data_IF_349335220282
#
_entry.id   IF_349335220282
#
_cell.length_a   1.000
_cell.length_b   1.000
_cell.length_c   1.000
_cell.angle_alpha   90.00
_cell.angle_beta   90.00
_cell.angle_gamma   90.00
#
_symmetry.space_group_name_H-M   'P 1'
#
loop_
_entity.id
_entity.type
_entity.pdbx_description
1 polymer ?
#
# COMPACT_ATOMS: atom_id res chain seq x y z
N UNK A 1 23.22 -7.25 0.36
CA UNK A 1 23.88 -6.55 2.03
C UNK A 1 22.52 -6.00 2.62
N UNK A 2 22.88 -4.73 1.75
CA UNK A 2 21.99 -3.25 1.95
C UNK A 2 20.74 -3.81 1.68
N UNK A 3 20.00 -4.11 1.01
CA UNK A 3 18.79 -4.20 0.20
C UNK A 3 18.41 -5.78 1.35
N UNK A 4 18.92 -6.30 1.98
CA UNK A 4 17.98 -7.25 3.22
C UNK A 4 18.13 -5.79 4.43
N UNK A 5 18.86 -5.01 4.57
CA UNK A 5 18.36 -4.43 5.81
C UNK A 5 17.32 -3.49 5.28
N UNK A 6 17.28 -2.78 3.88
CA UNK A 6 16.13 -2.18 3.67
C UNK A 6 15.05 -2.35 3.57
N UNK A 7 15.32 -3.67 3.09
CA UNK A 7 13.85 -4.94 2.67
C UNK A 7 12.93 -4.92 4.84
N UNK A 8 14.06 -5.35 5.59
CA UNK A 8 13.51 -5.69 6.65
C UNK A 8 12.80 -4.72 7.24
N UNK A 9 13.99 -3.56 7.54
CA UNK A 9 13.63 -2.23 8.45
C UNK A 9 11.88 -1.75 7.59
N UNK A 10 12.28 -1.57 6.60
CA UNK A 10 11.13 -1.55 5.71
C UNK A 10 9.66 -1.56 5.58
N UNK A 11 10.28 -3.00 5.80
CA UNK A 11 8.88 -4.40 5.27
C UNK A 11 8.42 -4.20 6.91
N UNK A 12 8.92 -4.18 8.00
CA UNK A 12 8.49 -4.59 9.70
C UNK A 12 7.44 -3.02 9.47
N UNK A 13 8.37 -1.87 9.55
CA UNK A 13 7.85 -0.30 9.59
C UNK A 13 6.71 -0.34 8.89
N UNK A 14 6.49 -0.67 7.46
CA UNK A 14 5.07 -0.66 6.73
C UNK A 14 4.36 -1.37 7.32
N UNK A 15 4.46 -2.48 7.79
CA UNK A 15 3.43 -3.62 8.26
C UNK A 15 2.70 -3.29 9.60
N UNK A 16 3.73 -2.55 10.49
CA UNK A 16 3.41 -1.78 11.97
C UNK A 16 2.29 -0.56 11.46
N UNK A 17 2.93 0.38 10.15
CA UNK A 17 2.23 1.71 10.01
C UNK A 17 0.67 1.16 9.22
N UNK A 18 1.31 -0.13 8.18
CA UNK A 18 -0.27 -0.40 7.52
C UNK A 18 -1.49 -0.76 8.66
N UNK A 19 -0.44 -1.75 9.74
CA UNK A 19 -2.06 -2.10 11.13
C UNK A 19 -2.57 -0.96 11.34
N UNK A 20 -1.55 0.06 12.33
CA UNK A 20 -2.15 1.63 12.59
C UNK A 20 -3.26 2.09 11.95
N UNK A 21 -2.57 2.45 10.72
CA UNK A 21 -3.49 3.01 9.67
C UNK A 21 -4.91 2.14 9.52
N UNK A 22 -4.58 1.50 9.39
CA UNK A 22 -6.18 0.28 9.43
C UNK A 22 -6.96 0.26 10.39
N UNK A 23 -6.43 -0.12 11.51
CA UNK A 23 -6.99 0.54 12.93
C UNK A 23 -7.83 1.73 13.36
N UNK A 24 -7.32 2.71 12.63
CA UNK A 24 -7.94 3.90 12.98
C UNK A 24 -8.79 4.69 11.64
N UNK A 25 -8.21 3.53 10.51
CA UNK A 25 -9.51 4.49 9.28
C UNK A 25 -10.78 3.42 9.65
N UNK A 26 -10.70 2.17 10.27
CA UNK A 26 -12.22 1.82 10.91
C UNK A 26 -12.55 2.57 11.97
N UNK A 27 -11.83 3.14 13.23
CA UNK A 27 -12.32 4.16 14.06
C UNK A 27 -12.91 5.05 13.35
N UNK A 28 -12.61 5.90 12.68
CA UNK A 28 -12.51 7.00 12.10
C UNK A 28 -13.95 6.66 10.79
N UNK A 29 -13.77 5.64 10.49
CA UNK A 29 -14.42 5.35 9.14
C UNK A 29 -14.26 6.18 8.33
N UNK A 30 -13.20 6.53 8.08
CA UNK A 30 -12.82 7.17 7.26
C UNK A 30 -12.24 6.36 5.67
N UNK A 31 -12.41 6.21 4.44
CA UNK A 31 -12.76 5.61 3.28
C UNK A 31 -11.40 5.71 2.64
N UNK A 32 -10.70 7.25 3.31
CA UNK A 32 -9.17 7.40 2.59
C UNK A 32 -8.38 6.86 3.48
N UNK A 33 -8.22 6.94 4.33
CA UNK A 33 -7.44 6.18 5.83
C UNK A 33 -7.54 4.75 5.52
N UNK A 34 -8.55 3.78 5.52
CA UNK A 34 -8.62 2.73 5.00
C UNK A 34 -7.70 2.50 3.71
N UNK A 35 -7.80 3.38 2.32
CA UNK A 35 -6.77 3.29 1.31
C UNK A 35 -5.47 3.20 1.90
N UNK A 36 -5.11 4.69 2.19
CA UNK A 36 -3.61 4.83 2.79
C UNK A 36 -3.02 3.46 3.36
N UNK A 37 -4.22 2.68 4.22
CA UNK A 37 -3.51 1.67 5.28
C UNK A 37 -2.99 0.58 3.98
N UNK A 38 -3.88 0.18 2.98
CA UNK A 38 -3.73 -0.45 1.85
C UNK A 38 -2.97 -0.43 1.30
N UNK A 39 -2.43 0.86 0.72
CA UNK A 39 -1.29 1.02 0.23
C UNK A 39 -0.21 1.26 0.87
N UNK A 40 -0.09 1.38 2.27
CA UNK A 40 0.85 0.95 2.94
C UNK A 40 1.57 -0.64 3.34
N UNK A 41 0.29 -1.22 3.43
CA UNK A 41 0.60 -2.60 3.93
C UNK A 41 0.82 -3.59 2.34
N UNK A 42 0.42 -3.25 1.19
CA UNK A 42 1.10 -3.66 -0.83
C UNK A 42 2.64 -2.99 0.13
N UNK A 43 3.32 -1.97 0.43
CA UNK A 43 4.61 -1.64 0.49
C UNK A 43 5.35 -2.50 1.09
N UNK A 44 4.75 -2.71 2.46
CA UNK A 44 5.33 -4.25 3.02
C UNK A 44 5.73 -5.18 2.36
N UNK A 45 4.81 -5.63 1.62
CA UNK A 45 4.96 -6.71 0.80
C UNK A 45 5.79 -6.79 0.09
N UNK A 46 5.47 -5.63 -1.18
CA UNK A 46 7.15 -5.26 -2.14
C UNK A 46 8.20 -5.51 -1.31
N UNK A 47 8.54 -4.88 -0.42
CA UNK A 47 9.54 -5.12 0.72
C UNK A 47 9.90 -6.09 0.88
N UNK A 48 9.16 -7.05 1.30
CA UNK A 48 9.18 -8.79 1.85
C UNK A 48 10.15 -9.45 0.19
N UNK A 49 9.33 -8.90 -0.92
CA UNK A 49 9.43 -9.99 -2.13
C UNK A 49 10.76 -9.32 -2.53
N UNK A 50 11.14 -8.17 -2.25
CA UNK A 50 12.76 -7.78 -3.16
C UNK A 50 13.61 -8.35 -2.16
N UNK A 51 13.49 -9.03 -0.65
CA UNK A 51 14.32 -9.74 0.32
C UNK A 51 14.48 -11.12 -0.72
N UNK A 52 12.98 -11.68 -0.82
CA UNK A 52 12.99 -13.12 -1.63
C UNK A 52 13.98 -12.92 -2.56
N UNK A 53 13.53 -11.75 -3.68
CA UNK A 53 14.17 -11.69 -4.92
C UNK A 53 16.11 -11.81 -4.91
N UNK A 54 16.41 -11.25 -3.72
CA UNK A 54 17.86 -11.08 -3.78
C UNK A 54 18.23 -12.63 -3.26
N UNK A 55 17.33 -13.37 -2.34
CA UNK A 55 17.78 -14.77 -2.20
C UNK A 55 17.72 -15.64 -3.24
N UNK A 56 16.75 -15.66 -3.69
CA UNK A 56 16.24 -16.35 -5.06
C UNK A 56 17.34 -16.52 -6.02
N UNK A 57 17.76 -14.93 -6.26
CA UNK A 57 18.85 -14.79 -7.74
C UNK A 57 20.48 -15.38 -7.18
N UNK A 58 20.51 -15.46 -6.35
CA UNK A 58 21.66 -15.98 -5.45
C UNK A 58 21.87 -17.52 -6.02
N UNK A 59 20.50 -18.28 -6.06
CA UNK A 59 20.25 -19.92 -6.23
C UNK A 59 19.78 -19.73 -8.10
N UNK A 60 19.14 -18.87 -8.36
CA UNK A 60 18.99 -18.99 -9.82
C UNK A 60 19.19 -17.59 -10.43
N UNK A 61 20.41 -17.39 -11.65
CA UNK A 61 19.91 -16.07 -11.53
C UNK A 61 19.22 -15.36 -12.38
N UNK A 62 18.48 -16.72 -13.37
CA UNK A 62 16.94 -16.50 -14.26
C UNK A 62 15.63 -15.95 -14.04
N UNK A 63 15.76 -16.02 -12.63
CA UNK A 63 14.80 -15.78 -11.65
C UNK A 63 14.29 -13.87 -11.32
N UNK A 64 15.20 -13.51 -12.38
CA UNK A 64 15.47 -11.97 -12.04
C UNK A 64 14.28 -11.15 -12.43
N UNK A 65 13.24 -11.95 -13.31
CA UNK A 65 12.10 -10.75 -13.53
C UNK A 65 10.97 -11.34 -12.20
N UNK A 66 11.67 -11.93 -10.92
CA UNK A 66 9.95 -11.58 -10.33
C UNK A 66 9.89 -10.28 -9.45
N UNK A 67 11.02 -10.06 -9.40
CA UNK A 67 10.73 -8.68 -8.34
C UNK A 67 9.88 -7.46 -9.22
N UNK A 68 9.84 -7.40 -10.45
CA UNK A 68 9.17 -6.15 -11.36
C UNK A 68 8.29 -6.71 -11.49
N UNK A 69 7.84 -8.37 -11.96
CA UNK A 69 6.21 -8.82 -12.16
C UNK A 69 5.44 -8.80 -10.94
N UNK A 70 6.30 -8.98 -9.36
CA UNK A 70 4.86 -8.84 -8.48
C UNK A 70 5.02 -6.98 -8.27
N UNK A 71 6.31 -6.36 -8.61
CA UNK A 71 5.55 -4.78 -8.80
C UNK A 71 4.75 -3.93 -9.70
N UNK A 72 4.27 -4.82 -10.77
CA UNK A 72 3.28 -4.50 -12.01
C UNK A 72 2.23 -4.85 -11.53
N UNK A 73 2.33 -6.03 -10.43
CA UNK A 73 1.04 -7.37 -10.24
C UNK A 73 0.25 -5.98 -9.26
N UNK A 74 0.81 -4.86 -8.05
CA UNK A 74 0.95 -4.24 -7.18
C UNK A 74 0.11 -3.31 -7.53
N UNK A 75 0.82 -2.37 -8.54
CA UNK A 75 0.70 -1.43 -9.03
C UNK A 75 -0.40 -1.18 -9.74
N UNK A 76 -0.80 -2.35 -10.63
CA UNK A 76 -2.16 -2.85 -11.41
C UNK A 76 -3.49 -2.67 -10.56
N UNK A 77 -3.13 -2.98 -8.77
CA UNK A 77 -4.19 -3.43 -7.94
C UNK A 77 -4.27 -1.82 -7.57
N UNK A 78 -3.41 -1.57 -7.30
CA UNK A 78 -3.32 0.33 -6.64
C UNK A 78 -4.28 0.91 -8.00
N UNK A 79 -3.69 0.89 -9.04
CA UNK A 79 -4.58 1.57 -9.87
C UNK A 79 -6.06 1.43 -10.07
N UNK A 80 -6.69 0.19 -10.35
CA UNK A 80 -7.47 0.31 -10.41
C UNK A 80 -8.26 0.27 -9.03
N UNK A 81 -7.91 0.11 -8.52
CA UNK A 81 -8.17 0.99 -6.56
C UNK A 81 -8.35 2.17 -6.72
N UNK A 82 -7.42 3.00 -7.10
CA UNK A 82 -7.36 4.30 -7.46
C UNK A 82 -8.27 4.97 -7.92
N UNK A 83 -8.71 4.42 -9.35
CA UNK A 83 -9.86 4.86 -10.01
C UNK A 83 -11.33 4.47 -9.78
N UNK A 84 -11.07 3.22 -9.02
CA UNK A 84 -12.49 2.91 -8.22
C UNK A 84 -12.82 4.33 -7.25
N UNK A 85 -12.16 4.65 -6.30
CA UNK A 85 -12.01 5.66 -5.73
C UNK A 85 -12.64 7.06 -6.53
N UNK A 86 -11.57 7.66 -7.23
CA UNK A 86 -11.81 8.82 -8.23
C UNK A 86 -12.95 8.56 -8.94
N UNK A 87 -13.69 7.39 -9.04
CA UNK A 87 -15.04 7.53 -10.11
C UNK A 87 -16.11 7.69 -8.88
N UNK A 88 -15.74 7.08 -7.60
CA UNK A 88 -16.90 7.26 -6.31
C UNK A 88 -16.97 8.91 -6.13
N UNK A 89 -16.02 9.54 -6.43
CA UNK A 89 -15.84 11.02 -5.95
C UNK A 89 -16.41 11.99 -7.10
N UNK A 90 -16.17 11.89 -8.20
CA UNK A 90 -17.19 11.97 -9.00
C UNK A 90 -18.58 12.03 -9.51
N UNK A 91 -19.36 10.51 -8.87
CA UNK A 91 -20.59 10.75 -8.71
C UNK A 91 -21.50 11.64 -7.81
N UNK A 92 -20.39 12.07 -7.11
CA UNK A 92 -21.06 12.33 -5.76
C UNK A 92 -21.16 13.85 -5.66
N UNK A 93 -21.46 14.65 -6.52
CA UNK A 93 -21.85 16.16 -6.38
C UNK A 93 -22.54 16.91 -5.70
N UNK A 94 -23.53 16.62 -4.96
CA UNK A 94 -24.82 17.20 -4.27
C UNK A 94 -24.94 16.88 -3.21
N UNK A 95 -23.61 16.71 -2.07
CA UNK A 95 -23.28 16.84 -0.94
C UNK A 95 -22.65 17.57 -0.05
N UNK A 96 -22.13 18.42 -0.66
CA UNK A 96 -21.04 19.39 -0.02
C UNK A 96 -21.54 20.89 0.40
N UNK A 97 -22.16 21.34 1.54
CA UNK A 97 -21.70 21.83 2.57
C UNK A 97 -21.69 21.31 3.50
N UNK A 98 -21.08 20.70 4.88
CA UNK A 98 -21.05 21.05 5.94
C UNK A 98 -19.71 20.25 6.87
N UNK A 99 -18.58 19.87 6.38
CA UNK A 99 -17.46 19.69 7.33
C UNK A 99 -16.42 20.93 7.14
N UNK A 100 -16.89 22.29 7.11
CA UNK A 100 -16.00 23.13 7.43
C UNK A 100 -16.00 23.23 9.71
N UNK A 101 -17.34 22.43 10.35
CA UNK A 101 -17.44 22.89 11.45
C UNK A 101 -18.08 22.12 12.93
N UNK A 102 -17.26 20.98 12.78
CA UNK A 102 -16.77 20.30 14.07
C UNK A 102 -15.57 20.19 14.40
N UNK A 103 -14.39 20.98 14.69
CA UNK A 103 -13.60 21.58 15.51
C UNK A 103 -13.68 22.26 16.90
N UNK A 104 -15.06 20.85 17.74
CA UNK A 104 -14.71 22.04 18.99
C UNK A 104 -13.62 20.54 19.96
#
# INVERSE_FOLDING_TARGET
MYVFILAGVGGVMNSVLGCAKYMLGKKMKSQSLILEAINTSLSAVLAMMLAVSDILYFYHPSAWTIDPITSIVVAVILFVGGLKVLCRRKHNPETTPLLVGVAV
#
